data_IF_782849467772
#
_entry.id   IF_782849467772
#
_cell.length_a   1.000
_cell.length_b   1.000
_cell.length_c   1.000
_cell.angle_alpha   90.00
_cell.angle_beta   90.00
_cell.angle_gamma   90.00
#
_symmetry.space_group_name_H-M   'P 1'
#
loop_
_entity.id
_entity.type
_entity.pdbx_description
1 polymer ?
#
# COMPACT_ATOMS: atom_id res chain seq x y z
N UNK A 1 -53.38 -17.05 19.59
CA UNK A 1 -52.43 -16.45 20.16
C UNK A 1 -51.46 -16.78 19.11
N UNK A 2 -50.54 -16.12 18.29
CA UNK A 2 -49.54 -16.51 17.81
C UNK A 2 -48.09 -16.86 19.01
N UNK A 3 -48.02 -18.32 18.68
CA UNK A 3 -47.30 -18.73 20.61
C UNK A 3 -45.89 -18.22 20.20
N UNK A 4 -45.34 -17.89 21.25
CA UNK A 4 -43.78 -17.66 21.55
C UNK A 4 -42.89 -18.51 20.66
N UNK A 5 -41.84 -17.56 20.13
CA UNK A 5 -40.60 -18.44 19.72
C UNK A 5 -40.01 -19.55 20.29
N UNK A 6 -39.40 -20.38 19.55
CA UNK A 6 -39.29 -21.42 20.26
C UNK A 6 -37.80 -20.96 20.73
N UNK A 7 -36.87 -21.14 21.76
CA UNK A 7 -35.45 -21.17 22.19
C UNK A 7 -34.56 -21.31 20.96
N UNK A 8 -34.71 -22.29 19.85
CA UNK A 8 -34.33 -22.91 18.40
C UNK A 8 -34.04 -21.68 17.84
N UNK A 9 -35.59 -21.09 17.66
CA UNK A 9 -35.53 -19.68 16.77
C UNK A 9 -35.08 -18.29 17.28
N UNK A 10 -35.24 -18.42 18.76
CA UNK A 10 -34.51 -16.78 19.50
C UNK A 10 -32.82 -17.64 19.13
N UNK A 11 -32.26 -18.21 19.34
CA UNK A 11 -30.68 -18.49 19.16
C UNK A 11 -30.64 -18.51 17.60
N UNK A 12 -31.00 -19.01 16.65
CA UNK A 12 -30.46 -18.68 15.37
C UNK A 12 -30.92 -17.33 14.68
N UNK A 13 -31.74 -16.00 15.63
CA UNK A 13 -31.58 -15.07 14.97
C UNK A 13 -30.43 -14.03 15.81
N UNK A 14 -30.18 -14.42 16.81
CA UNK A 14 -29.33 -14.03 17.85
C UNK A 14 -27.82 -14.16 16.69
N UNK A 15 -27.75 -15.34 16.99
CA UNK A 15 -26.40 -15.51 15.78
C UNK A 15 -26.23 -14.71 14.30
N UNK A 16 -27.17 -14.87 13.62
CA UNK A 16 -27.96 -13.99 12.54
C UNK A 16 -27.37 -12.32 13.14
N UNK A 17 -28.13 -12.02 13.96
CA UNK A 17 -27.79 -10.39 13.83
C UNK A 17 -26.11 -10.24 14.30
N UNK A 18 -25.86 -11.38 15.42
CA UNK A 18 -24.11 -10.80 15.28
C UNK A 18 -23.09 -10.85 14.01
N UNK A 19 -23.52 -12.13 13.45
CA UNK A 19 -23.02 -12.50 11.97
C UNK A 19 -22.76 -10.89 11.11
N UNK A 20 -24.40 -10.38 11.61
CA UNK A 20 -24.27 -8.97 10.24
C UNK A 20 -23.94 -7.93 11.34
N UNK A 21 -23.86 -8.04 12.46
CA UNK A 21 -23.36 -6.97 12.98
C UNK A 21 -22.00 -6.83 12.87
N UNK A 22 -20.87 -8.12 12.92
CA UNK A 22 -19.69 -8.46 12.73
C UNK A 22 -19.38 -7.79 11.38
N UNK A 23 -20.21 -8.60 10.48
CA UNK A 23 -19.91 -7.99 9.07
C UNK A 23 -20.00 -6.56 8.64
N UNK A 24 -21.27 -5.55 9.24
CA UNK A 24 -21.42 -4.66 9.15
C UNK A 24 -20.01 -3.52 9.85
N UNK A 25 -19.10 -3.86 10.73
CA UNK A 25 -18.57 -3.70 11.26
C UNK A 25 -16.76 -3.78 10.58
N UNK A 26 -16.39 -4.79 10.35
CA UNK A 26 -15.75 -5.68 9.38
C UNK A 26 -15.55 -4.37 7.81
N UNK A 27 -16.86 -4.73 7.49
CA UNK A 27 -16.79 -3.44 6.05
C UNK A 27 -16.79 -2.35 6.48
N UNK A 28 -17.12 -1.47 7.46
CA UNK A 28 -16.80 -0.13 8.16
C UNK A 28 -15.26 0.31 8.71
N UNK A 29 -14.61 -0.91 8.83
CA UNK A 29 -13.22 -1.33 9.22
C UNK A 29 -11.82 -1.24 7.84
N UNK A 30 -13.21 -2.19 6.69
CA UNK A 30 -12.05 -1.93 6.21
C UNK A 30 -12.08 -0.47 4.91
N UNK A 31 -13.44 -0.20 4.74
CA UNK A 31 -13.78 1.12 4.19
C UNK A 31 -12.62 2.38 4.78
N UNK A 32 -12.58 2.58 5.84
CA UNK A 32 -11.92 3.07 6.65
C UNK A 32 -10.46 2.98 6.60
N UNK A 33 -9.84 1.86 6.41
CA UNK A 33 -8.49 1.31 6.61
C UNK A 33 -7.90 1.73 4.44
N UNK A 34 -8.82 1.67 3.71
CA UNK A 34 -8.67 2.11 2.61
C UNK A 34 -8.66 3.36 2.19
N UNK A 35 -9.66 4.12 3.07
CA UNK A 35 -9.58 5.63 3.00
C UNK A 35 -8.15 6.58 3.59
N UNK A 36 -7.67 6.05 4.84
CA UNK A 36 -5.96 6.40 5.39
C UNK A 36 -5.38 6.07 4.35
N UNK A 37 -5.50 4.92 3.64
CA UNK A 37 -4.26 4.40 2.64
C UNK A 37 -4.30 5.51 1.33
N UNK A 38 -5.43 5.95 0.57
CA UNK A 38 -5.53 6.99 -0.47
C UNK A 38 -5.04 8.09 0.08
N UNK A 39 -5.78 8.85 1.53
CA UNK A 39 -5.17 9.85 1.63
C UNK A 39 -3.26 9.87 1.88
N UNK A 40 -2.83 8.86 2.67
CA UNK A 40 -1.01 8.88 2.67
C UNK A 40 -0.99 8.96 1.65
N UNK A 41 -1.17 7.76 0.83
CA UNK A 41 -0.33 8.16 -1.07
C UNK A 41 -0.62 9.27 -1.62
N UNK A 42 -1.34 10.29 -1.10
CA UNK A 42 -1.80 11.29 -1.69
C UNK A 42 -1.04 12.44 -1.49
N UNK A 43 -0.52 12.26 -0.28
CA UNK A 43 0.63 13.27 0.62
C UNK A 43 1.67 12.64 0.24
N UNK A 44 2.06 11.52 0.30
CA UNK A 44 3.64 10.87 0.24
C UNK A 44 3.75 10.84 -1.09
N UNK A 45 3.30 10.88 -2.27
CA UNK A 45 3.34 10.61 -3.85
C UNK A 45 4.23 11.79 -3.76
N UNK A 46 5.73 11.71 -4.50
CA UNK A 46 6.28 12.70 -5.01
C UNK A 46 7.34 13.25 -4.11
N UNK A 47 6.96 12.41 -2.48
CA UNK A 47 7.88 13.16 -1.90
C UNK A 47 8.28 12.20 -1.28
N UNK A 48 10.14 11.94 -0.58
CA UNK A 48 11.17 11.50 0.28
C UNK A 48 10.54 10.77 1.43
N UNK A 49 10.34 9.55 1.70
CA UNK A 49 9.48 9.48 2.98
C UNK A 49 10.66 8.81 4.12
N UNK A 50 11.81 9.63 3.97
CA UNK A 50 12.93 8.98 4.87
C UNK A 50 12.97 10.75 5.50
N UNK A 51 12.37 11.85 4.33
CA UNK A 51 13.30 13.06 4.91
C UNK A 51 12.18 14.36 4.34
N UNK A 52 11.05 14.06 3.63
CA UNK A 52 9.88 14.79 3.20
C UNK A 52 10.19 15.44 2.00
N UNK A 53 11.56 16.18 1.52
CA UNK A 53 11.91 16.35 0.56
C UNK A 53 11.29 16.32 -0.95
N UNK A 54 11.39 16.77 -1.96
CA UNK A 54 10.41 16.59 -3.13
C UNK A 54 11.70 15.35 -3.89
N UNK A 55 11.46 14.56 -4.65
CA UNK A 55 11.95 13.37 -5.51
C UNK A 55 12.05 14.19 -6.78
N UNK A 56 12.89 13.89 -7.45
CA UNK A 56 13.41 14.77 -8.70
C UNK A 56 13.74 13.82 -9.78
N UNK A 57 13.06 13.65 -11.07
CA UNK A 57 13.22 12.68 -11.86
C UNK A 57 14.84 12.66 -12.51
N UNK A 58 15.42 11.57 -12.63
CA UNK A 58 16.83 11.74 -13.22
C UNK A 58 16.88 10.44 -14.51
N UNK A 59 17.53 10.66 -15.28
CA UNK A 59 17.56 9.74 -16.34
C UNK A 59 18.35 8.59 -15.81
N UNK A 60 18.37 7.69 -16.35
CA UNK A 60 19.52 6.26 -15.80
C UNK A 60 18.77 5.07 -17.06
N UNK A 61 19.94 5.18 -17.96
CA UNK A 61 20.03 3.98 -18.99
C UNK A 61 18.78 4.05 -19.83
N UNK A 62 17.76 5.16 -19.56
CA UNK A 62 16.43 5.12 -20.77
C UNK A 62 15.55 5.22 -19.69
N UNK A 63 15.59 4.73 -18.61
CA UNK A 63 14.62 4.53 -17.23
C UNK A 63 14.94 6.17 -16.98
N UNK A 64 13.83 6.65 -16.25
CA UNK A 64 13.60 7.80 -15.65
C UNK A 64 13.27 7.02 -13.77
N UNK A 65 14.56 7.56 -13.32
CA UNK A 65 14.74 6.92 -11.43
C UNK A 65 14.15 8.39 -10.57
N UNK A 66 13.69 8.54 -9.47
CA UNK A 66 13.11 9.51 -8.68
C UNK A 66 14.52 9.20 -7.39
N UNK A 67 15.13 10.85 -7.61
CA UNK A 67 15.92 10.68 -6.86
C UNK A 67 15.93 11.72 -5.61
N UNK A 68 15.68 11.51 -4.57
CA UNK A 68 15.62 12.63 -3.91
C UNK A 68 16.29 14.06 -3.12
N UNK A 69 16.00 14.67 -3.38
CA UNK A 69 16.46 16.24 -3.50
C UNK A 69 17.79 16.21 -2.13
N UNK A 70 17.08 16.05 -1.28
CA UNK A 70 18.27 16.23 -0.05
C UNK A 70 18.70 15.29 0.65
N UNK A 71 18.18 13.97 0.88
CA UNK A 71 19.14 12.98 1.21
C UNK A 71 19.94 12.25 0.69
N UNK A 72 19.65 11.98 -0.99
CA UNK A 72 20.09 12.01 -2.14
C UNK A 72 19.84 9.94 -2.07
N UNK A 73 18.91 9.83 -1.43
CA UNK A 73 17.64 8.55 -1.62
C UNK A 73 17.55 8.21 -3.02
N UNK A 74 17.01 7.02 -3.55
CA UNK A 74 16.52 6.66 -5.20
C UNK A 74 15.63 5.50 -4.48
N UNK A 75 14.85 6.10 -5.54
CA UNK A 75 13.33 5.33 -5.21
C UNK A 75 12.98 4.45 -6.80
N UNK A 76 12.49 3.74 -6.39
CA UNK A 76 12.06 2.93 -7.89
C UNK A 76 11.10 2.37 -7.55
N UNK A 77 10.06 2.61 -9.13
CA UNK A 77 8.67 2.25 -9.06
C UNK A 77 8.90 0.65 -9.50
N UNK A 78 7.44 0.36 -9.56
CA UNK A 78 7.07 -1.25 -10.25
C UNK A 78 7.74 -1.80 -11.06
N UNK A 79 8.64 -2.59 -11.54
CA UNK A 79 9.28 -2.93 -12.26
C UNK A 79 10.67 -2.06 -12.71
N UNK A 80 10.69 -1.31 -12.42
CA UNK A 80 12.33 -0.45 -12.93
C UNK A 80 13.24 -1.06 -12.37
N UNK A 81 13.50 -1.45 -11.34
CA UNK A 81 14.66 -2.43 -11.01
C UNK A 81 14.74 -3.81 -11.71
N UNK A 82 13.69 -3.97 -12.25
CA UNK A 82 13.33 -5.28 -13.35
C UNK A 82 14.74 -4.50 -14.75
N UNK A 83 14.36 -3.54 -14.94
CA UNK A 83 14.90 -3.40 -16.59
C UNK A 83 16.41 -2.50 -15.96
N UNK A 84 16.93 -2.07 -14.77
CA UNK A 84 18.67 -1.98 -14.40
C UNK A 84 18.98 -3.22 -14.32
N UNK A 85 18.69 -4.32 -13.87
CA UNK A 85 18.86 -5.69 -13.01
C UNK A 85 19.38 -6.12 -14.68
N UNK A 86 19.18 -6.68 -15.75
CA UNK A 86 18.89 -6.84 -17.46
C UNK A 86 20.28 -6.73 -17.63
N UNK A 87 21.63 -6.00 -17.31
CA UNK A 87 22.83 -5.86 -17.92
C UNK A 87 23.97 -6.57 -17.00
N UNK A 88 24.87 -6.87 -18.11
CA UNK A 88 25.59 -7.96 -18.31
C UNK A 88 26.70 -7.83 -17.00
N UNK A 89 26.84 -6.91 -16.06
CA UNK A 89 27.62 -6.25 -14.74
C UNK A 89 26.76 -7.06 -13.65
N UNK A 90 25.92 -7.75 -13.75
CA UNK A 90 25.55 -8.25 -12.51
C UNK A 90 24.63 -7.25 -11.29
N UNK A 91 23.62 -7.42 -10.87
CA UNK A 91 22.75 -6.80 -9.83
C UNK A 91 23.63 -5.95 -8.80
N UNK A 92 25.16 -6.31 -8.40
CA UNK A 92 25.81 -5.59 -7.25
C UNK A 92 26.78 -4.63 -8.18
N UNK A 93 27.09 -4.73 -9.40
CA UNK A 93 28.14 -4.14 -10.22
C UNK A 93 26.70 -2.38 -11.16
N UNK A 94 25.29 -3.13 -11.04
CA UNK A 94 24.20 -1.77 -11.47
C UNK A 94 23.70 -0.95 -10.25
N UNK A 95 23.82 -1.70 -9.13
CA UNK A 95 23.33 -1.04 -7.74
C UNK A 95 24.29 -0.33 -7.28
N UNK A 96 25.70 -0.24 -7.50
CA UNK A 96 26.93 0.34 -6.62
C UNK A 96 27.14 1.49 -7.89
N UNK A 97 26.54 1.54 -9.17
CA UNK A 97 26.43 2.92 -9.94
C UNK A 97 25.30 3.83 -9.23
N UNK A 98 24.33 3.07 -9.04
CA UNK A 98 23.18 4.20 -8.75
C UNK A 98 23.35 4.88 -6.87
N UNK A 99 24.04 3.95 -6.51
CA UNK A 99 24.20 4.67 -4.94
C UNK A 99 25.55 4.63 -4.61
N UNK A 100 26.25 4.92 -5.63
CA UNK A 100 27.97 5.78 -5.17
C UNK A 100 27.76 7.17 -6.16
#
# INVERSE_FOLDING_TARGET
MPGKPTEQEDEYFARLEFERKRKVLDEREARAAEDVRRHTLSVVRGRCPKCGADLIPVPYRGIELDKCSRCQGVWLDFGELDQIVTDDAGLFGSLRRIFS
#
